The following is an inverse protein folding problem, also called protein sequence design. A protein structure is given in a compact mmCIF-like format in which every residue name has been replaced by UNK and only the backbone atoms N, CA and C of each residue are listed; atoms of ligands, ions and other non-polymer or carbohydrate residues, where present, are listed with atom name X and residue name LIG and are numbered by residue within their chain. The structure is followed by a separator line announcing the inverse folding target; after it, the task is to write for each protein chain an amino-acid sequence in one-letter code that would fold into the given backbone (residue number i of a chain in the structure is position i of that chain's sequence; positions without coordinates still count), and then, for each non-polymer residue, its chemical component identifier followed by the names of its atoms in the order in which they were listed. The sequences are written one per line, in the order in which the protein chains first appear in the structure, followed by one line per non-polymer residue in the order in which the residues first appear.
data_IF_543598579567
#
_entry.id   IF_543598579567
#
_cell.length_a   1.000
_cell.length_b   1.000
_cell.length_c   1.000
_cell.angle_alpha   90.00
_cell.angle_beta   90.00
_cell.angle_gamma   90.00
#
_symmetry.space_group_name_H-M   'P 1'
#
loop_
_entity.id
_entity.type
_entity.pdbx_description
1 polymer ?
#
# COMPACT_ATOMS: atom_id res chain seq x y z
N UNK A 1 -2.99 -3.49 -18.30
CA UNK A 1 -2.13 -3.84 -16.74
C UNK A 1 -2.73 -2.24 -16.09
N UNK A 2 -3.57 -2.11 -14.95
CA UNK A 2 -3.54 -1.12 -13.93
C UNK A 2 -2.99 -1.48 -13.09
N UNK A 3 -2.58 0.26 -13.07
CA UNK A 3 -1.71 0.75 -11.60
C UNK A 3 -2.02 1.45 -11.52
N UNK A 4 -2.07 1.88 -9.93
CA UNK A 4 -2.14 3.39 -9.32
C UNK A 4 -1.07 3.52 -8.56
N UNK A 5 -0.63 4.63 -8.20
CA UNK A 5 0.16 5.17 -6.93
C UNK A 5 -0.07 6.21 -5.50
N UNK A 6 0.41 6.72 -4.74
CA UNK A 6 0.05 7.40 -3.71
C UNK A 6 1.53 7.24 -2.97
N UNK A 7 1.98 8.40 -2.71
CA UNK A 7 3.36 8.94 -1.75
C UNK A 7 2.70 9.03 -0.58
N UNK A 8 2.92 8.37 0.95
CA UNK A 8 2.57 8.76 2.22
C UNK A 8 3.66 9.33 2.80
N UNK A 9 3.80 10.26 3.65
CA UNK A 9 4.65 10.26 4.82
C UNK A 9 4.17 9.94 6.50
N UNK A 10 4.30 9.17 6.97
CA UNK A 10 3.79 9.07 8.48
C UNK A 10 4.61 9.25 9.62
N UNK A 11 4.72 9.46 10.82
CA UNK A 11 5.06 10.19 12.06
C UNK A 11 5.08 8.47 12.50
N UNK A 12 6.11 7.81 11.99
CA UNK A 12 6.34 6.36 13.25
C UNK A 12 7.93 5.96 12.44
N UNK A 13 8.33 5.26 14.06
CA UNK A 13 9.80 4.85 13.73
C UNK A 13 9.56 3.70 12.99
N UNK A 14 10.77 3.47 12.39
CA UNK A 14 11.00 2.28 11.09
C UNK A 14 10.59 1.51 11.67
N UNK A 15 11.47 0.83 13.00
CA UNK A 15 11.04 -0.66 13.71
C UNK A 15 9.89 -0.64 13.95
N UNK A 16 8.75 -0.27 14.13
CA UNK A 16 7.42 -0.51 14.51
C UNK A 16 6.89 -0.09 13.19
N UNK A 17 7.03 0.91 12.24
CA UNK A 17 6.63 1.17 10.49
C UNK A 17 6.24 0.06 10.09
N UNK A 18 6.74 -1.04 9.83
CA UNK A 18 6.98 -2.51 8.99
C UNK A 18 5.60 -3.14 9.46
N UNK A 19 5.58 -3.55 10.80
CA UNK A 19 4.65 -4.07 11.42
C UNK A 19 3.82 -3.68 11.22
N UNK A 20 3.84 -2.12 11.73
CA UNK A 20 1.78 -1.45 11.52
C UNK A 20 1.41 -1.24 9.96
N UNK A 21 2.27 -1.47 8.99
CA UNK A 21 2.23 -1.17 7.53
C UNK A 21 1.82 -2.93 7.22
N UNK A 22 2.16 -4.38 7.54
CA UNK A 22 1.82 -5.60 7.36
C UNK A 22 0.61 -5.36 7.92
N UNK A 23 -0.28 -4.96 9.39
CA UNK A 23 -1.30 -5.07 9.62
C UNK A 23 -2.47 -4.27 9.07
N UNK A 24 -1.96 -2.94 8.37
CA UNK A 24 -2.97 -2.13 7.55
C UNK A 24 -3.02 -3.44 6.51
N UNK A 25 -2.28 -3.65 5.69
CA UNK A 25 -2.06 -4.51 4.45
C UNK A 25 -3.22 -5.68 4.86
N UNK A 26 -3.15 -6.58 5.58
CA UNK A 26 -4.02 -7.50 6.25
C UNK A 26 -5.31 -6.98 6.43
N UNK A 27 -5.13 -5.86 7.22
CA UNK A 27 -6.93 -5.23 6.81
C UNK A 27 -7.76 -4.98 5.73
N UNK A 28 -6.78 -4.79 4.82
CA UNK A 28 -7.14 -4.45 3.26
C UNK A 28 -7.52 -6.02 2.22
N UNK A 29 -7.40 -7.22 3.41
CA UNK A 29 -6.99 -8.81 2.21
C UNK A 29 -6.63 -8.99 1.93
N UNK A 30 -5.56 -8.63 2.32
CA UNK A 30 -3.83 -8.58 1.56
C UNK A 30 -2.75 -9.20 2.30
N UNK A 31 -2.45 -10.49 1.77
CA UNK A 31 -1.34 -11.11 2.70
C UNK A 31 0.26 -10.69 2.09
N UNK A 32 0.79 -10.22 3.09
CA UNK A 32 2.58 -9.70 2.61
C UNK A 32 3.20 -11.11 2.28
N UNK A 33 3.44 -11.37 0.78
CA UNK A 33 4.30 -12.70 0.56
C UNK A 33 5.92 -11.95 0.03
N UNK A 34 6.55 -11.01 0.25
CA UNK A 34 7.72 -10.85 0.72
C UNK A 34 8.05 -9.12 1.32
N UNK A 35 8.88 -9.21 2.28
CA UNK A 35 8.97 -8.47 3.29
C UNK A 35 10.97 -8.27 3.19
N UNK A 36 11.47 -6.87 2.79
CA UNK A 36 12.67 -6.64 2.81
C UNK A 36 12.65 -4.99 3.16
N UNK A 37 13.88 -5.24 3.58
CA UNK A 37 14.57 -3.48 4.80
C UNK A 37 13.71 -2.15 3.91
N UNK A 38 13.60 -1.92 2.78
CA UNK A 38 13.26 -0.75 2.33
C UNK A 38 12.27 -1.19 1.37
N UNK A 39 11.75 -2.51 1.09
CA UNK A 39 10.61 -3.02 -0.12
C UNK A 39 9.83 -4.06 0.87
N UNK A 40 8.07 -3.35 0.55
CA UNK A 40 7.22 -5.02 0.92
C UNK A 40 6.41 -5.16 -0.35
N UNK A 41 5.95 -6.11 -0.49
CA UNK A 41 4.75 -6.93 -1.47
C UNK A 41 3.99 -7.98 -0.70
N UNK A 42 2.53 -7.14 -0.67
CA UNK A 42 1.59 -7.64 -0.27
C UNK A 42 0.93 -8.33 -1.74
N UNK A 43 -0.23 -9.66 -1.65
CA UNK A 43 -1.22 -9.59 -2.70
C UNK A 43 -2.79 -9.82 -1.99
N UNK A 44 -3.59 -9.64 -2.85
CA UNK A 44 -4.98 -9.95 -2.04
C UNK A 44 -5.24 -10.83 -1.80
N UNK A 45 -5.99 -11.24 -1.01
CA UNK A 45 -6.03 -12.59 -0.32
C UNK A 45 -7.01 -13.44 -1.83
N UNK A 46 -6.87 -14.45 -2.32
CA UNK A 46 -7.84 -15.45 -3.42
C UNK A 46 -9.06 -15.79 -2.44
N UNK A 47 -10.06 -15.89 -3.55
CA UNK A 47 -11.67 -15.85 -3.43
C UNK A 47 -12.56 -15.57 -3.47
N UNK A 48 -11.95 -13.81 -3.53
CA UNK A 48 -13.23 -12.51 -3.81
C UNK A 48 -13.30 -12.38 -5.53
N UNK A 49 -11.96 -12.50 -5.89
CA UNK A 49 -11.93 -12.50 -7.87
C UNK A 49 -11.27 -13.73 -8.31
N UNK A 50 -10.96 -13.46 -9.40
CA UNK A 50 -10.22 -14.65 -10.36
C UNK A 50 -8.75 -13.99 -10.19
N UNK A 51 -8.04 -15.50 -10.21
CA UNK A 51 -6.63 -15.32 -9.93
C UNK A 51 -6.16 -14.27 -10.83
N UNK A 52 -6.50 -14.13 -11.72
CA UNK A 52 -5.77 -13.31 -13.09
C UNK A 52 -6.31 -11.47 -12.67
N UNK A 53 -7.46 -11.09 -11.64
CA UNK A 53 -7.72 -10.23 -10.65
C UNK A 53 -7.13 -9.81 -9.62
N UNK A 54 -6.48 -10.65 -8.90
CA UNK A 54 -5.82 -10.28 -7.83
C UNK A 54 -4.88 -9.20 -7.93
N UNK A 55 -5.22 -8.40 -7.21
CA UNK A 55 -4.36 -6.88 -7.07
C UNK A 55 -3.05 -7.33 -6.30
N UNK A 56 -1.94 -6.91 -6.36
CA UNK A 56 0.08 -6.94 -5.85
C UNK A 56 -0.08 -5.53 -5.15
N UNK A 57 0.39 -5.29 -4.43
CA UNK A 57 0.40 -3.83 -3.99
C UNK A 57 2.09 -3.88 -3.31
N UNK A 58 2.59 -2.86 -4.17
CA UNK A 58 4.09 -3.12 -3.79
C UNK A 58 4.64 -1.74 -2.76
N UNK A 59 5.10 -1.61 -2.05
CA UNK A 59 5.60 -0.82 -0.98
C UNK A 59 7.30 -0.97 -0.99
N UNK A 60 7.55 0.64 -1.15
CA UNK A 60 8.67 1.15 -1.24
C UNK A 60 9.28 2.45 -0.49
N UNK A 61 9.86 1.86 0.56
CA UNK A 61 9.87 2.78 1.83
C UNK A 61 11.19 3.53 1.79
N UNK A 62 11.23 5.27 1.72
CA UNK A 62 12.60 5.69 1.44
C UNK A 62 13.08 6.11 2.56
N UNK A 63 13.82 5.38 2.94
CA UNK A 63 15.25 5.67 3.95
C UNK A 63 16.03 6.81 4.37
N UNK A 64 16.19 6.91 3.00
CA UNK A 64 16.61 8.28 2.12
C UNK A 64 15.87 9.80 3.39
N UNK A 65 14.80 9.73 3.59
CA UNK A 65 13.63 10.38 3.93
C UNK A 65 13.69 9.90 5.68
N UNK A 66 14.40 9.09 6.64
CA UNK A 66 14.83 9.35 8.09
C UNK A 66 14.97 10.18 8.39
N UNK A 67 14.51 11.56 8.65
CA UNK A 67 14.44 12.60 9.02
C UNK A 67 13.67 12.14 10.57
N UNK A 68 14.27 13.30 11.73
CA UNK A 68 13.04 13.56 12.54
C UNK A 68 11.70 13.49 12.48
N UNK A 69 10.71 14.04 11.27
CA UNK A 69 9.52 13.72 10.62
C UNK A 69 8.92 12.84 9.81
N UNK A 70 9.00 11.66 10.35
CA UNK A 70 8.81 10.13 9.98
C UNK A 70 9.17 9.46 8.55
N UNK A 71 8.42 8.53 8.39
CA UNK A 71 8.63 7.81 7.11
C UNK A 71 8.03 8.09 6.05
N UNK A 72 8.75 7.89 4.71
CA UNK A 72 7.83 8.38 3.57
C UNK A 72 8.27 6.83 2.56
N UNK A 73 6.70 6.32 2.11
CA UNK A 73 6.68 5.69 1.33
C UNK A 73 5.97 5.97 0.21
N UNK A 74 6.69 5.27 -1.13
CA UNK A 74 5.71 4.80 -2.20
C UNK A 74 5.07 3.64 -2.34
N UNK A 75 3.48 3.71 -2.65
CA UNK A 75 2.47 2.85 -2.85
C UNK A 75 1.98 2.81 -3.46
N UNK A 76 2.18 1.29 -4.51
CA UNK A 76 1.84 0.80 -5.91
C UNK A 76 1.01 -0.30 -5.84
N UNK A 77 -0.29 -0.09 -6.55
CA UNK A 77 -1.27 -1.11 -6.52
C UNK A 77 -1.71 -1.29 -7.38
N UNK A 78 -1.43 -2.81 -8.23
CA UNK A 78 -1.39 -2.75 -9.66
C UNK A 78 -2.23 -4.41 -10.02
N UNK A 79 -2.74 -4.07 -11.35
CA UNK A 79 -2.67 -5.68 -11.71
C UNK A 79 -2.88 -5.97 -13.15
N UNK A 80 -2.05 -7.33 -13.49
CA UNK A 80 -1.39 -7.11 -15.15
C UNK A 80 -2.69 -7.34 -16.03
N UNK A 81 -4.17 -7.97 -15.68
CA UNK A 81 -4.81 -8.46 -16.62
C UNK A 81 -5.99 -6.56 -17.12
N UNK A 82 -6.20 -6.43 -15.87
CA UNK A 82 -7.36 -5.18 -16.07
C UNK A 82 -6.79 -3.81 -16.48
N UNK A 83 -7.69 -3.26 -17.52
CA UNK A 83 -7.31 -2.14 -17.79
C UNK A 83 -7.24 -1.02 -17.06
N UNK A 84 -6.57 0.06 -16.94
CA UNK A 84 -5.65 1.55 -16.15
C UNK A 84 -8.04 2.16 -16.70
N UNK A 85 -8.52 2.35 -15.71
CA UNK A 85 -9.86 2.63 -15.13
C UNK A 85 -10.61 3.18 -13.91
N UNK A 86 -11.00 4.09 -13.98
CA UNK A 86 -11.45 4.71 -12.43
C UNK A 86 -12.75 3.75 -12.10
N UNK A 87 -13.29 2.99 -12.56
CA UNK A 87 -13.96 1.84 -12.42
C UNK A 87 -13.45 0.31 -12.76
N UNK A 88 -12.92 -0.08 -11.57
CA UNK A 88 -12.01 -1.06 -11.95
C UNK A 88 -12.14 -2.17 -10.45
N UNK A 89 -11.62 -3.15 -10.26
CA UNK A 89 -11.42 -3.90 -9.10
C UNK A 89 -10.02 -3.36 -8.47
N UNK A 90 -8.96 -3.05 -8.95
CA UNK A 90 -7.55 -2.69 -8.78
C UNK A 90 -7.50 -1.29 -8.11
N UNK A 91 -8.47 -0.44 -8.97
CA UNK A 91 -8.56 0.99 -8.40
C UNK A 91 -9.81 0.90 -6.92
N UNK A 92 -10.74 -0.03 -7.05
CA UNK A 92 -11.84 -0.17 -5.70
C UNK A 92 -10.78 -0.68 -4.52
N UNK A 93 -9.69 -1.56 -4.85
CA UNK A 93 -8.73 -1.43 -3.93
C UNK A 93 -7.52 -0.97 -3.32
N UNK A 94 -7.27 0.09 -4.32
CA UNK A 94 -6.37 1.19 -4.07
C UNK A 94 -7.25 1.94 -2.99
N UNK A 95 -8.89 2.44 -3.76
CA UNK A 95 -9.07 3.28 -2.55
C UNK A 95 -9.32 2.26 -1.32
N UNK A 96 -9.45 1.69 -1.28
CA UNK A 96 -9.40 0.97 0.59
C UNK A 96 -8.78 0.71 0.87
N UNK A 97 -6.80 0.98 0.09
CA UNK A 97 -5.97 0.70 0.60
C UNK A 97 -5.69 2.62 1.47
N UNK A 98 -6.05 3.58 0.13
CA UNK A 98 -5.98 4.79 0.64
C UNK A 98 -6.37 5.42 1.91
N UNK A 99 -7.93 4.82 1.78
CA UNK A 99 -8.58 4.97 3.29
C UNK A 99 -7.91 4.18 4.40
N UNK A 100 -7.50 3.28 4.44
CA UNK A 100 -7.08 2.93 5.35
C UNK A 100 -5.82 3.32 5.63
N UNK A 101 -4.71 3.69 5.02
CA UNK A 101 -3.39 4.56 5.74
C UNK A 101 -3.94 5.51 6.23
N UNK A 102 -4.69 6.46 5.18
CA UNK A 102 -5.07 7.98 5.49
C UNK A 102 -5.99 7.74 6.86
N UNK A 103 -7.07 6.97 6.98
CA UNK A 103 -8.38 7.00 8.58
C UNK A 103 -7.86 6.00 9.71
N UNK A 104 -6.56 5.02 9.45
CA UNK A 104 -5.94 4.13 9.97
C UNK A 104 -5.32 4.87 11.76
N UNK A 105 -5.54 4.69 13.16
CA UNK A 105 -5.39 5.62 14.19
C UNK A 105 -4.01 4.55 14.29
N UNK A 106 -3.28 3.53 13.68
CA UNK A 106 -2.05 2.89 13.66
C UNK A 106 -0.72 3.75 13.57
N UNK A 107 -0.56 4.83 12.93
CA UNK A 107 0.60 6.03 12.93
C UNK A 107 -0.35 7.16 12.27
N UNK A 108 0.30 8.57 13.00
CA UNK A 108 0.13 9.64 12.94
C UNK A 108 0.51 10.14 11.34
N UNK A 109 0.13 10.07 10.39
CA UNK A 109 -0.29 10.52 8.69
C UNK A 109 -0.16 11.78 8.96
N UNK A 110 1.49 12.52 8.27
CA UNK A 110 1.66 13.62 8.03
C UNK A 110 1.32 14.15 6.46
N UNK A 111 1.28 13.38 5.50
CA UNK A 111 0.96 13.86 4.41
C UNK A 111 0.75 12.25 2.79
N UNK A 112 -0.21 13.02 2.42
CA UNK A 112 -0.32 11.66 1.54
C UNK A 112 -0.87 12.70 0.04
N UNK A 113 0.02 12.11 -0.83
CA UNK A 113 -0.06 12.94 -2.50
C UNK A 113 -0.30 11.14 -3.03
N UNK A 114 -1.83 11.31 -4.02
CA UNK A 114 -1.98 10.40 -4.70
C UNK A 114 -1.19 10.81 -6.31
N UNK A 115 -0.41 9.58 -6.67
CA UNK A 115 -0.04 9.93 -7.69
C UNK A 115 -0.75 8.97 -8.91
N UNK A 116 -1.86 9.47 -9.65
CA UNK A 116 -2.82 8.90 -10.58
C UNK A 116 -2.77 7.38 -10.27
#
# INVERSE_FOLDING_TARGET
MARYSSLFKVATPLESFRQRLGDVLRSCDCDVIYDEDDYMVAREVPGRVTYSRLVTIEVLIDRAFETDEGVQMNVVVKNEELPLSQDNHCRRMFNQLYDAFTTTNRWDLIESIPAV
#
